data_IF_551710518824
#
_entry.id   IF_551710518824
#
_cell.length_a   1.000
_cell.length_b   1.000
_cell.length_c   1.000
_cell.angle_alpha   90.00
_cell.angle_beta   90.00
_cell.angle_gamma   90.00
#
_symmetry.space_group_name_H-M   'P 1'
#
loop_
_entity.id
_entity.type
_entity.pdbx_description
1 polymer ?
#
# COMPACT_ATOMS: atom_id res chain seq x y z
N UNK A 1 -13.98 -4.96 -20.93
CA UNK A 1 -15.22 -4.78 -19.72
C UNK A 1 -14.56 -3.58 -18.98
N UNK A 2 -15.43 -3.05 -17.79
CA UNK A 2 -15.16 -2.06 -17.24
C UNK A 2 -13.77 -2.81 -16.25
N UNK A 3 -13.87 -3.90 -15.81
CA UNK A 3 -12.90 -4.77 -15.33
C UNK A 3 -11.45 -4.40 -15.60
N UNK A 4 -11.09 -4.68 -17.09
CA UNK A 4 -9.91 -4.12 -18.13
C UNK A 4 -9.50 -3.03 -17.89
N UNK A 5 -10.93 -1.56 -18.24
CA UNK A 5 -10.18 -0.34 -17.69
C UNK A 5 -9.62 0.08 -16.35
N UNK A 6 -9.95 -0.78 -15.80
CA UNK A 6 -9.40 -0.25 -14.45
C UNK A 6 -8.08 -0.96 -14.11
N UNK A 7 -8.26 -2.41 -14.33
CA UNK A 7 -6.97 -3.15 -14.51
C UNK A 7 -6.06 -2.79 -15.03
N UNK A 8 -6.30 -2.63 -16.48
CA UNK A 8 -4.98 -1.88 -17.26
C UNK A 8 -4.96 -0.81 -17.67
N UNK A 9 -5.88 0.11 -17.10
CA UNK A 9 -6.10 1.53 -17.36
C UNK A 9 -6.67 1.62 -18.92
N UNK A 10 -7.42 0.63 -19.69
CA UNK A 10 -7.65 1.08 -20.83
C UNK A 10 -8.72 1.32 -21.04
N UNK A 11 -8.87 2.54 -21.61
CA UNK A 11 -10.48 3.05 -21.75
C UNK A 11 -10.98 3.30 -23.86
N UNK A 12 -10.35 1.82 -24.12
CA UNK A 12 -10.57 2.01 -25.65
C UNK A 12 -11.72 1.00 -25.68
N UNK A 13 -12.72 1.55 -26.94
CA UNK A 13 -13.86 0.66 -27.31
C UNK A 13 -14.84 1.57 -26.34
N UNK A 14 -15.14 2.95 -26.24
CA UNK A 14 -16.49 3.39 -25.60
C UNK A 14 -16.84 2.87 -24.33
N UNK A 15 -15.73 2.33 -23.11
CA UNK A 15 -16.30 1.78 -22.15
C UNK A 15 -16.98 2.51 -21.07
N UNK A 16 -16.98 3.70 -21.50
CA UNK A 16 -17.50 5.01 -20.32
C UNK A 16 -18.54 5.92 -20.90
N UNK A 17 -18.91 5.57 -22.31
CA UNK A 17 -19.74 6.44 -23.10
C UNK A 17 -21.03 6.72 -22.69
N UNK A 18 -21.40 5.63 -21.60
CA UNK A 18 -23.04 5.26 -21.79
C UNK A 18 -23.13 5.66 -20.04
N UNK A 19 -21.96 6.56 -19.29
CA UNK A 19 -22.16 7.01 -18.23
C UNK A 19 -22.46 8.10 -17.80
N UNK A 20 -23.25 8.77 -16.82
CA UNK A 20 -23.32 9.65 -16.29
C UNK A 20 -22.19 10.84 -16.43
N UNK A 21 -21.12 10.14 -16.09
CA UNK A 21 -19.53 10.77 -15.64
C UNK A 21 -18.65 10.40 -16.11
N UNK A 22 -18.57 10.23 -17.65
CA UNK A 22 -17.58 9.44 -18.26
C UNK A 22 -15.79 10.34 -17.60
N UNK A 23 -15.71 11.51 -17.58
CA UNK A 23 -14.42 12.34 -17.12
C UNK A 23 -14.04 11.60 -16.05
N UNK A 24 -14.89 11.70 -14.71
CA UNK A 24 -14.67 11.21 -13.18
C UNK A 24 -14.70 10.15 -13.23
N UNK A 25 -14.85 9.44 -14.08
CA UNK A 25 -14.64 7.33 -14.03
C UNK A 25 -13.17 7.57 -14.56
N UNK A 26 -13.32 8.09 -15.75
CA UNK A 26 -11.72 8.17 -16.10
C UNK A 26 -10.39 8.58 -15.02
N UNK A 27 -11.62 9.90 -14.38
CA UNK A 27 -9.99 10.15 -13.18
C UNK A 27 -10.09 9.31 -12.49
N UNK A 28 -11.35 8.34 -11.64
CA UNK A 28 -11.01 7.43 -10.79
C UNK A 28 -10.25 6.17 -10.89
N UNK A 29 -9.86 5.52 -12.02
CA UNK A 29 -9.57 4.25 -12.91
C UNK A 29 -8.12 4.87 -12.81
N UNK A 30 -8.08 6.00 -13.21
CA UNK A 30 -6.63 6.59 -13.43
C UNK A 30 -6.05 6.46 -11.98
N UNK A 31 -6.62 7.50 -10.80
CA UNK A 31 -6.51 7.34 -9.62
C UNK A 31 -6.34 6.26 -9.11
N UNK A 32 -7.08 4.95 -9.43
CA UNK A 32 -6.68 3.23 -8.82
C UNK A 32 -5.33 2.76 -9.19
N UNK A 33 -5.57 3.08 -10.64
CA UNK A 33 -4.42 2.45 -11.29
C UNK A 33 -3.30 3.24 -10.73
N UNK A 34 -2.53 4.40 -10.30
CA UNK A 34 -1.53 4.71 -9.59
C UNK A 34 -1.17 3.99 -8.72
N UNK A 35 -2.41 4.12 -7.50
CA UNK A 35 -2.28 3.70 -6.51
C UNK A 35 -1.77 2.28 -6.23
N UNK A 36 -2.17 1.47 -6.95
CA UNK A 36 -1.72 -0.08 -7.57
C UNK A 36 -0.32 0.21 -7.61
N UNK A 37 0.40 0.71 -8.50
CA UNK A 37 1.90 0.44 -9.08
C UNK A 37 2.36 1.12 -7.50
N UNK A 38 1.64 2.18 -6.52
CA UNK A 38 2.29 2.94 -5.40
C UNK A 38 2.41 1.88 -4.24
N UNK A 39 1.29 0.74 -4.22
CA UNK A 39 1.52 -0.27 -3.41
C UNK A 39 1.82 -1.26 -3.60
N UNK A 40 2.38 -1.33 -4.91
CA UNK A 40 3.17 -2.65 -5.55
C UNK A 40 5.21 -1.90 -4.65
N UNK A 41 5.42 -0.67 -4.83
CA UNK A 41 6.82 -0.60 -4.74
C UNK A 41 6.80 -0.54 -3.02
N UNK A 42 5.64 0.10 -2.53
CA UNK A 42 5.47 -0.67 -0.72
C UNK A 42 5.73 -2.24 -0.30
N UNK A 43 4.90 -2.61 -0.66
CA UNK A 43 4.58 -4.44 -0.99
C UNK A 43 6.01 -4.71 -1.10
N UNK A 44 6.60 -4.58 -2.10
CA UNK A 44 8.23 -5.17 -2.45
C UNK A 44 9.26 -4.56 -1.21
N UNK A 45 8.73 -3.25 -0.90
CA UNK A 45 9.66 -2.70 0.09
C UNK A 45 9.29 -3.42 1.46
N UNK A 46 8.19 -4.02 1.61
CA UNK A 46 7.73 -4.56 3.25
C UNK A 46 8.29 -6.22 2.94
N UNK A 47 8.16 -6.57 1.80
CA UNK A 47 8.85 -8.33 1.63
C UNK A 47 10.47 -8.49 1.70
N UNK A 48 11.10 -7.31 1.34
CA UNK A 48 12.40 -6.86 1.64
C UNK A 48 12.84 -6.52 3.00
N UNK A 49 12.17 -6.99 3.92
CA UNK A 49 12.61 -6.55 5.24
C UNK A 49 12.78 -8.11 5.87
N UNK A 50 13.74 -8.51 6.79
CA UNK A 50 14.13 -9.89 7.35
C UNK A 50 12.88 -10.19 8.19
N UNK A 51 12.76 -11.43 8.49
CA UNK A 51 11.55 -12.45 8.10
C UNK A 51 10.54 -11.68 9.86
N UNK A 52 11.53 -11.59 10.67
CA UNK A 52 10.95 -11.56 12.35
C UNK A 52 10.50 -9.65 12.19
N UNK A 53 11.57 -8.85 11.32
CA UNK A 53 10.83 -7.24 11.32
C UNK A 53 9.77 -7.48 10.40
N UNK A 54 9.44 -8.21 9.01
CA UNK A 54 8.43 -8.45 8.69
C UNK A 54 7.25 -8.78 9.02
N UNK A 55 7.09 -9.73 9.81
CA UNK A 55 6.42 -10.49 10.67
C UNK A 55 5.38 -8.99 11.84
N UNK A 56 6.64 -8.89 12.66
CA UNK A 56 5.96 -7.42 13.73
C UNK A 56 5.41 -6.26 13.08
N UNK A 57 5.83 -6.18 11.99
CA UNK A 57 5.81 -4.66 11.09
C UNK A 57 4.15 -4.83 10.54
N UNK A 58 3.80 -6.01 9.70
CA UNK A 58 3.09 -6.67 8.98
C UNK A 58 1.82 -6.93 9.84
N UNK A 59 1.96 -7.49 10.96
CA UNK A 59 0.66 -8.05 12.07
C UNK A 59 -0.02 -6.61 12.58
N UNK A 60 1.11 -5.32 12.80
CA UNK A 60 0.82 -4.24 13.20
C UNK A 60 0.11 -3.13 11.88
N UNK A 61 0.29 -3.24 10.86
CA UNK A 61 -0.18 -2.46 9.77
C UNK A 61 -1.37 -2.52 9.35
N UNK A 62 -1.70 -4.05 9.43
CA UNK A 62 -2.99 -5.19 9.24
C UNK A 62 -3.76 -4.61 9.99
N UNK A 63 -3.34 -4.25 11.61
CA UNK A 63 -4.21 -3.63 12.37
C UNK A 63 -4.82 -5.43 13.26
N UNK A 64 -4.51 -6.18 12.51
CA UNK A 64 -4.26 -7.98 13.11
C UNK A 64 -3.96 -7.75 14.87
N UNK A 65 -3.17 -7.38 15.27
CA UNK A 65 -2.63 -6.89 16.85
C UNK A 65 -2.29 -5.62 17.18
N UNK A 66 -2.50 -5.14 18.22
CA UNK A 66 -1.48 -3.80 19.17
C UNK A 66 -0.37 -3.91 18.98
N UNK A 67 0.51 -3.22 19.10
CA UNK A 67 1.71 -3.06 19.55
C UNK A 67 2.03 -3.69 20.85
N UNK A 68 1.25 -3.47 22.17
CA UNK A 68 1.53 -4.62 23.22
C UNK A 68 1.10 -6.02 23.06
N UNK A 69 0.21 -6.13 22.51
CA UNK A 69 -0.71 -7.59 22.06
C UNK A 69 0.82 -8.57 21.34
N UNK A 70 1.31 -7.80 20.30
CA UNK A 70 2.84 -7.81 19.55
C UNK A 70 3.89 -8.62 20.46
N UNK A 71 3.96 -7.33 21.37
CA UNK A 71 5.30 -7.48 22.59
C UNK A 71 5.08 -8.76 23.24
N UNK A 72 3.62 -9.00 23.86
CA UNK A 72 3.92 -10.30 24.49
C UNK A 72 3.30 -11.51 24.01
N UNK A 73 3.07 -11.75 22.53
CA UNK A 73 3.05 -12.53 21.37
C UNK A 73 4.96 -13.12 21.06
N UNK A 74 6.00 -12.37 21.37
CA UNK A 74 6.63 -12.18 20.72
C UNK A 74 7.78 -12.31 21.78
N UNK A 75 7.49 -12.37 22.96
CA UNK A 75 8.43 -11.82 24.47
C UNK A 75 9.50 -11.12 24.18
N UNK A 76 8.90 -9.99 23.82
CA UNK A 76 9.58 -8.50 23.47
C UNK A 76 9.19 -7.63 24.19
N UNK A 77 9.97 -6.55 24.70
CA UNK A 77 9.92 -5.35 25.88
C UNK A 77 8.86 -4.58 24.62
N UNK A 78 7.62 -3.59 25.34
CA UNK A 78 6.95 -3.13 24.34
C UNK A 78 8.06 -2.02 23.65
N UNK A 79 8.70 -1.36 24.44
CA UNK A 79 9.35 -0.04 23.87
C UNK A 79 10.48 -0.65 22.73
N UNK A 80 10.81 -1.80 22.48
CA UNK A 80 11.51 -2.35 21.85
C UNK A 80 10.67 -2.68 19.89
N UNK A 81 9.44 -2.99 20.29
CA UNK A 81 8.52 -3.42 19.41
C UNK A 81 8.02 -1.45 18.65
N UNK A 82 8.06 -1.12 19.42
CA UNK A 82 7.46 0.33 19.22
C UNK A 82 8.99 1.03 18.67
N UNK A 83 10.21 1.08 18.74
CA UNK A 83 10.95 1.40 18.32
C UNK A 83 11.40 0.43 16.59
N UNK A 84 11.49 -0.73 17.12
CA UNK A 84 11.09 -1.33 15.66
C UNK A 84 10.06 -0.85 14.49
N UNK A 85 9.18 -0.92 14.91
CA UNK A 85 7.79 -0.18 13.84
C UNK A 85 7.96 1.05 13.25
N UNK A 86 8.69 2.18 14.54
CA UNK A 86 9.07 3.27 13.99
C UNK A 86 10.56 3.83 12.87
N UNK A 87 11.34 2.82 13.44
CA UNK A 87 12.34 3.10 12.25
C UNK A 87 11.91 1.80 10.85
N UNK A 88 11.05 1.06 11.13
CA UNK A 88 10.72 0.15 9.56
C UNK A 88 9.56 1.34 8.93
N UNK A 89 9.05 2.22 9.74
CA UNK A 89 7.91 3.19 8.91
C UNK A 89 8.51 4.07 8.25
N UNK A 90 9.83 4.87 8.57
CA UNK A 90 10.86 5.54 8.10
C UNK A 90 11.90 4.87 7.43
N UNK A 91 12.38 3.64 7.44
CA UNK A 91 12.63 2.92 5.92
C UNK A 91 11.75 2.54 5.13
N UNK A 92 10.35 2.21 5.44
CA UNK A 92 9.33 2.30 3.90
C UNK A 92 9.36 3.73 3.33
N UNK A 93 8.49 4.29 4.02
CA UNK A 93 8.61 5.81 3.55
C UNK A 93 9.88 6.45 2.66
N UNK A 94 10.87 5.84 3.02
CA UNK A 94 12.84 6.34 2.39
C UNK A 94 12.34 5.91 1.21
N UNK A 95 11.85 4.38 1.23
CA UNK A 95 11.69 3.20 0.38
C UNK A 95 10.70 3.39 -0.59
N UNK A 96 9.77 3.96 -0.65
CA UNK A 96 8.48 4.02 -1.25
C UNK A 96 8.16 5.87 -2.26
N UNK A 97 8.27 6.15 -1.08
CA UNK A 97 7.65 8.09 -1.35
C UNK A 97 8.42 8.56 -3.16
N UNK A 98 9.70 8.56 -3.21
CA UNK A 98 10.44 8.44 -4.36
C UNK A 98 10.07 8.32 -5.54
N UNK A 99 9.50 6.84 -5.24
CA UNK A 99 8.68 6.47 -6.35
C UNK A 99 7.26 6.93 -6.79
N UNK A 100 6.22 7.85 -6.15
CA UNK A 100 5.26 7.72 -6.10
C UNK A 100 5.28 9.03 -6.94
N UNK A 101 4.43 9.18 -8.17
CA UNK A 101 4.44 10.17 -9.40
C UNK A 101 4.12 11.30 -8.64
N UNK A 102 4.33 12.58 -8.94
CA UNK A 102 3.41 13.64 -9.09
C UNK A 102 2.36 13.69 -10.17
N UNK A 103 1.34 13.57 -9.50
CA UNK A 103 -0.38 14.48 -9.93
C UNK A 103 -0.65 13.52 -11.39
N UNK A 104 -1.86 13.37 -11.09
CA UNK A 104 -2.78 13.06 -12.21
C UNK A 104 -3.08 14.32 -13.03
#
# INVERSE_FOLDING_TARGET
MIRDAIEECNFSGNILKETDTPEKHKHDILTIHMMRREFEVFDSALKALPTKEHDIVFTFINKERKMLEIAEDRDLAYQTVKNLIGDIKKLLESRTVPYFRETL
#
